data_IF_090244650225
#
_entry.id   IF_090244650225
#
_cell.length_a   1.000
_cell.length_b   1.000
_cell.length_c   1.000
_cell.angle_alpha   90.00
_cell.angle_beta   90.00
_cell.angle_gamma   90.00
#
_symmetry.space_group_name_H-M   'P 1'
#
loop_
_entity.id
_entity.type
_entity.pdbx_description
1 polymer ?
#
# COMPACT_ATOMS: atom_id res chain seq x y z
N UNK A 1 9.57 8.41 -10.99
CA UNK A 1 8.06 8.57 -10.04
C UNK A 1 8.47 8.96 -8.72
N UNK A 2 7.71 10.05 -8.23
CA UNK A 2 7.74 10.08 -6.95
C UNK A 2 5.67 9.53 -6.44
N UNK A 3 6.18 8.73 -5.50
CA UNK A 3 5.23 7.92 -4.41
C UNK A 3 5.13 9.21 -3.32
N UNK A 4 3.81 9.41 -2.77
CA UNK A 4 3.15 9.69 -1.30
C UNK A 4 2.89 8.25 -0.96
N UNK A 5 3.47 8.01 0.55
CA UNK A 5 3.07 7.55 1.15
C UNK A 5 2.11 7.64 2.56
N UNK A 6 1.47 7.46 3.00
CA UNK A 6 0.47 8.19 3.92
C UNK A 6 0.29 7.26 5.03
N UNK A 7 0.62 7.66 6.51
CA UNK A 7 0.32 6.88 7.53
C UNK A 7 -0.29 8.27 8.49
N UNK A 8 -1.25 7.02 8.85
CA UNK A 8 -2.73 7.80 9.82
C UNK A 8 -2.66 7.32 10.81
N UNK A 9 -1.88 7.12 12.09
CA UNK A 9 -1.77 6.40 13.40
C UNK A 9 -3.18 6.95 13.61
N UNK A 10 -3.53 8.07 13.78
CA UNK A 10 -4.51 8.83 14.34
C UNK A 10 -5.47 9.06 13.46
N UNK A 11 -5.60 8.78 12.68
CA UNK A 11 -6.75 8.95 11.66
C UNK A 11 -5.91 10.55 10.79
N UNK A 12 -7.40 10.63 9.85
CA UNK A 12 -6.65 11.93 9.34
C UNK A 12 -7.72 13.29 8.70
N UNK A 13 -7.82 14.29 8.71
CA UNK A 13 -8.70 15.49 8.38
C UNK A 13 -7.84 16.04 7.47
N UNK A 14 -8.46 17.05 6.64
CA UNK A 14 -8.25 18.13 5.62
C UNK A 14 -6.89 18.81 5.62
N UNK A 15 -6.68 19.00 7.14
CA UNK A 15 -5.95 20.52 7.29
C UNK A 15 -4.95 19.93 8.03
N UNK A 16 -4.61 18.37 8.35
CA UNK A 16 -3.45 17.84 8.73
C UNK A 16 -3.05 17.15 7.53
N UNK A 17 -3.85 16.48 6.24
CA UNK A 17 -2.79 16.76 5.15
C UNK A 17 -1.74 17.57 4.35
N UNK A 18 -3.05 18.55 4.43
CA UNK A 18 -2.65 19.74 3.89
C UNK A 18 -1.17 20.91 4.60
N UNK A 19 -1.11 20.02 5.99
CA UNK A 19 -0.10 20.16 6.61
C UNK A 19 1.45 19.77 6.43
N UNK A 20 0.67 17.83 6.55
CA UNK A 20 1.72 17.30 6.35
C UNK A 20 2.18 17.32 5.15
N UNK A 21 1.56 17.53 4.03
CA UNK A 21 2.36 17.79 2.54
C UNK A 21 2.91 19.11 2.55
N UNK A 22 2.77 20.12 3.42
CA UNK A 22 3.63 21.46 3.12
C UNK A 22 5.09 20.88 4.26
N UNK A 23 5.20 20.59 5.28
CA UNK A 23 6.17 19.60 6.18
C UNK A 23 6.99 19.05 5.30
N UNK A 24 6.39 18.68 3.98
CA UNK A 24 7.51 17.79 3.05
C UNK A 24 7.98 18.37 2.08
N UNK A 25 7.81 19.56 2.25
CA UNK A 25 8.42 20.51 1.26
C UNK A 25 7.44 21.49 0.73
N UNK A 26 6.33 21.34 0.70
CA UNK A 26 5.33 22.12 -0.27
C UNK A 26 5.31 24.02 0.45
N UNK A 27 5.00 24.69 -0.56
CA UNK A 27 5.62 26.06 -0.90
C UNK A 27 4.22 26.79 -0.25
N UNK A 28 3.99 27.30 0.65
CA UNK A 28 3.10 28.09 1.21
C UNK A 28 2.60 29.13 0.87
N UNK A 29 3.58 29.65 -0.04
CA UNK A 29 3.91 31.08 -0.66
C UNK A 29 2.78 31.24 -2.02
N UNK A 30 3.23 29.94 -2.42
CA UNK A 30 2.71 29.69 -3.82
C UNK A 30 1.35 28.41 -3.61
N UNK A 31 1.42 28.07 -2.56
CA UNK A 31 -0.52 27.82 -2.11
C UNK A 31 -1.47 28.46 -2.21
N UNK A 32 -0.67 29.38 -1.47
CA UNK A 32 -1.55 30.86 -1.50
C UNK A 32 -1.88 31.34 -2.44
N UNK A 33 -1.15 31.61 -3.27
CA UNK A 33 -1.53 32.24 -4.90
C UNK A 33 -2.09 31.05 -5.51
N UNK A 34 -2.12 30.30 -5.58
CA UNK A 34 -2.92 29.04 -6.33
C UNK A 34 -4.35 29.39 -6.12
N UNK A 35 -4.32 28.93 -4.72
CA UNK A 35 -6.09 29.05 -4.39
C UNK A 35 -6.51 30.46 -4.65
N UNK A 36 -6.33 31.50 -4.63
CA UNK A 36 -7.14 32.89 -5.19
C UNK A 36 -7.19 32.65 -6.23
N UNK A 37 -7.11 31.33 -7.52
CA UNK A 37 -7.62 30.46 -8.41
C UNK A 37 -9.22 30.24 -8.75
N UNK A 38 -9.45 29.99 -7.33
CA UNK A 38 -10.59 29.12 -7.22
C UNK A 38 -11.79 30.83 -7.20
N UNK A 39 -10.91 32.30 -7.52
CA UNK A 39 -12.39 33.29 -6.67
C UNK A 39 -13.37 33.16 -5.70
N UNK A 40 -12.53 32.20 -4.34
CA UNK A 40 -13.26 32.78 -3.31
C UNK A 40 -13.43 33.89 -2.08
N UNK A 41 -12.57 34.44 -2.50
CA UNK A 41 -11.97 35.59 -2.14
C UNK A 41 -10.99 35.64 -1.00
N UNK A 42 -10.42 36.17 -0.19
CA UNK A 42 -9.49 36.34 0.44
C UNK A 42 -9.43 34.68 1.12
N UNK A 43 -8.45 33.64 1.59
CA UNK A 43 -8.24 33.06 1.84
C UNK A 43 -7.20 33.09 2.88
N UNK A 44 -7.18 33.15 4.27
CA UNK A 44 -5.96 33.11 4.79
C UNK A 44 -5.50 31.55 5.25
N UNK A 45 -4.29 31.59 4.96
CA UNK A 45 -3.75 30.21 5.07
C UNK A 45 -2.65 30.59 6.22
N UNK A 46 -2.62 30.22 7.51
CA UNK A 46 -1.14 30.17 8.41
C UNK A 46 -1.00 28.79 8.99
N UNK A 47 0.61 28.32 8.85
CA UNK A 47 1.20 27.48 9.16
C UNK A 47 1.98 27.40 10.15
N UNK A 48 2.01 26.71 11.41
CA UNK A 48 2.24 27.07 12.71
C UNK A 48 3.37 25.45 13.07
N UNK A 49 4.41 25.97 13.50
CA UNK A 49 5.28 24.66 13.99
C UNK A 49 4.88 24.56 15.57
N UNK A 50 4.42 22.97 15.88
CA UNK A 50 3.78 22.75 16.75
C UNK A 50 4.32 21.03 17.48
N UNK A 51 4.15 21.21 19.07
CA UNK A 51 4.64 19.99 18.95
C UNK A 51 2.95 18.97 19.68
N UNK A 52 2.97 17.99 18.65
CA UNK A 52 1.72 16.95 18.81
C UNK A 52 2.52 15.96 19.59
N UNK A 53 2.03 16.01 20.95
CA UNK A 53 2.87 15.20 22.18
C UNK A 53 4.32 15.22 22.15
N UNK A 54 5.14 14.27 21.35
CA UNK A 54 6.52 14.76 21.65
C UNK A 54 7.52 15.28 20.21
N UNK A 55 6.14 14.86 19.13
CA UNK A 55 6.70 15.14 18.26
C UNK A 55 6.86 16.38 17.95
N UNK A 56 7.76 17.06 17.39
CA UNK A 56 7.64 18.43 15.95
C UNK A 56 6.81 18.59 14.89
N UNK A 57 5.80 18.95 14.31
CA UNK A 57 4.65 18.98 13.93
C UNK A 57 3.98 20.15 13.12
N UNK A 58 3.64 20.27 11.59
CA UNK A 58 3.11 21.78 11.39
C UNK A 58 1.62 21.61 11.53
N UNK A 59 0.88 22.45 11.86
CA UNK A 59 -0.52 22.63 11.87
C UNK A 59 -0.76 23.70 11.10
N UNK A 60 -1.83 23.62 10.39
CA UNK A 60 -2.47 24.36 9.12
C UNK A 60 -4.09 25.11 9.42
N UNK A 61 -3.85 26.75 9.97
CA UNK A 61 -5.06 26.91 10.29
C UNK A 61 -5.86 27.56 8.66
N UNK A 62 -6.92 27.73 8.15
CA UNK A 62 -7.48 27.96 7.14
C UNK A 62 -8.89 28.76 7.70
N UNK A 63 -8.30 30.22 7.43
CA UNK A 63 -9.18 30.98 7.38
C UNK A 63 -9.47 31.37 6.20
N UNK A 64 -11.45 31.57 6.51
CA UNK A 64 -11.74 32.34 5.79
C UNK A 64 -13.35 32.67 5.81
N UNK A 65 -13.90 33.44 4.72
CA UNK A 65 -14.86 34.75 5.10
C UNK A 65 -16.35 33.58 4.52
N UNK A 66 -17.01 32.76 5.58
CA UNK A 66 -17.55 31.75 5.28
C UNK A 66 -18.99 32.64 4.44
N UNK A 67 -19.50 33.18 4.92
CA UNK A 67 -20.48 34.33 4.26
C UNK A 67 -20.36 34.52 2.90
N UNK A 68 -19.24 34.41 2.07
CA UNK A 68 -18.65 34.78 1.06
C UNK A 68 -19.74 33.72 -0.23
N UNK A 69 -20.89 35.04 -0.71
CA UNK A 69 -21.46 34.48 -1.77
C UNK A 69 -20.37 34.34 -3.03
N UNK A 70 -20.73 33.21 -3.77
CA UNK A 70 -20.04 32.84 -5.09
C UNK A 70 -21.29 32.77 -6.21
N UNK A 71 -21.20 33.72 -7.21
CA UNK A 71 -22.53 33.85 -7.85
C UNK A 71 -21.24 33.44 -9.40
N UNK A 72 -22.08 32.53 -9.83
CA UNK A 72 -21.09 31.67 -11.36
C UNK A 72 -21.73 32.65 -12.03
N UNK A 73 -21.52 33.80 -12.67
CA UNK A 73 -21.49 34.60 -13.66
C UNK A 73 -21.09 35.90 -13.55
N UNK A 74 -20.45 36.39 -12.03
CA UNK A 74 -19.90 37.78 -11.64
C UNK A 74 -19.32 37.77 -10.88
N UNK A 75 -17.99 38.51 -11.01
CA UNK A 75 -16.67 38.79 -10.17
C UNK A 75 -17.30 39.61 -8.80
N UNK A 76 -16.81 38.70 -7.87
CA UNK A 76 -17.00 39.40 -6.86
C UNK A 76 -17.24 40.67 -6.39
N UNK A 77 -18.59 41.29 -5.57
CA UNK A 77 -19.18 42.22 -5.36
C UNK A 77 -18.34 42.19 -3.57
N UNK A 78 -17.36 42.79 -3.30
CA UNK A 78 -17.20 42.98 -2.05
C UNK A 78 -18.02 43.80 -1.50
N UNK A 79 -18.58 43.08 -0.34
CA UNK A 79 -19.72 43.87 0.90
C UNK A 79 -19.13 45.42 1.44
N UNK A 80 -19.19 46.19 0.84
CA UNK A 80 -18.60 47.68 2.23
C UNK A 80 -19.65 47.47 3.30
N UNK A 81 -18.41 47.21 3.86
CA UNK A 81 -18.20 47.30 5.28
C UNK A 81 -18.45 48.67 6.31
N UNK A 82 -19.83 48.48 7.32
CA UNK A 82 -20.17 49.17 8.13
C UNK A 82 -20.36 48.63 9.47
N UNK A 83 -19.64 48.14 10.39
CA UNK A 83 -20.36 47.94 11.62
C UNK A 83 -18.58 47.83 12.24
N UNK A 84 -19.20 48.17 13.70
CA UNK A 84 -17.80 48.49 15.21
C UNK A 84 -16.60 47.51 15.30
N UNK A 85 -15.66 48.05 15.31
CA UNK A 85 -14.58 47.47 15.55
C UNK A 85 -14.34 47.13 17.19
N UNK A 86 -14.25 45.46 17.30
CA UNK A 86 -14.39 45.04 18.82
C UNK A 86 -12.85 44.92 19.08
N UNK A 87 -12.33 45.82 20.48
CA UNK A 87 -10.92 45.89 20.87
C UNK A 87 -10.90 44.93 21.82
N UNK A 88 -10.03 43.87 21.92
CA UNK A 88 -9.35 43.53 22.33
C UNK A 88 -8.37 43.60 23.36
N UNK A 89 -8.79 43.71 24.86
CA UNK A 89 -7.96 43.95 25.96
C UNK A 89 -7.77 42.78 26.55
N UNK A 90 -6.29 42.74 26.72
CA UNK A 90 -6.12 41.06 28.04
C UNK A 90 -6.80 41.33 29.18
N UNK A 91 -7.11 40.48 30.10
CA UNK A 91 -6.96 39.84 31.37
C UNK A 91 -6.92 38.71 31.86
N UNK A 92 -5.43 38.17 32.65
CA UNK A 92 -5.60 36.63 32.91
C UNK A 92 -6.52 36.50 34.13
N UNK A 93 -7.50 35.54 33.81
CA UNK A 93 -8.55 34.94 34.74
C UNK A 93 -8.11 33.44 35.36
N UNK A 94 -7.64 33.22 36.83
CA UNK A 94 -7.11 32.45 37.87
C UNK A 94 -7.94 31.48 37.57
N UNK A 95 -7.90 30.46 38.00
CA UNK A 95 -8.22 28.99 38.40
C UNK A 95 -9.63 28.92 39.81
N UNK A 96 -10.66 28.65 39.33
CA UNK A 96 -11.37 28.27 40.55
C UNK A 96 -12.53 27.08 40.14
N UNK A 97 -12.58 26.33 41.04
CA UNK A 97 -13.29 24.99 40.57
C UNK A 97 -14.72 25.34 40.76
N UNK A 98 -15.26 24.76 39.73
CA UNK A 98 -17.01 25.05 39.91
C UNK A 98 -17.42 24.30 38.39
N UNK A 99 -18.61 22.94 38.87
CA UNK A 99 -19.26 22.53 37.78
C UNK A 99 -20.77 23.09 37.41
N UNK A 100 -20.58 23.93 36.05
CA UNK A 100 -21.03 24.87 35.80
C UNK A 100 -21.66 24.55 34.37
N UNK A 101 -22.69 24.48 33.74
CA UNK A 101 -23.39 24.28 32.57
C UNK A 101 -22.83 25.05 31.53
N UNK A 102 -22.03 24.61 30.78
CA UNK A 102 -21.85 25.11 29.68
C UNK A 102 -23.33 26.17 28.85
N UNK A 103 -23.18 27.02 29.20
CA UNK A 103 -24.25 28.09 28.00
C UNK A 103 -23.62 28.02 26.54
N UNK A 104 -24.78 28.11 26.20
CA UNK A 104 -24.73 27.88 24.75
C UNK A 104 -24.03 29.11 23.63
N UNK A 105 -22.80 28.64 23.10
CA UNK A 105 -22.08 30.02 22.23
C UNK A 105 -23.10 29.38 21.02
N UNK A 106 -23.32 30.70 20.21
CA UNK A 106 -24.45 30.84 19.33
C UNK A 106 -23.75 29.89 17.93
N UNK A 107 -24.74 29.31 17.80
CA UNK A 107 -24.25 28.58 16.20
C UNK A 107 -24.39 29.42 15.15
N UNK A 108 -23.11 29.29 14.39
CA UNK A 108 -23.09 30.14 13.31
C UNK A 108 -23.52 30.00 12.19
N UNK A 109 -24.50 30.54 11.24
CA UNK A 109 -25.13 29.89 10.37
C UNK A 109 -24.74 29.11 9.13
N UNK A 110 -24.50 28.28 9.43
CA UNK A 110 -23.57 27.16 8.15
C UNK A 110 -24.20 27.17 6.82
N UNK A 111 -23.42 28.09 6.05
CA UNK A 111 -23.49 28.02 4.74
C UNK A 111 -23.35 26.62 3.89
N UNK A 112 -25.03 26.41 3.59
CA UNK A 112 -25.26 25.22 2.61
C UNK A 112 -24.75 25.63 1.41
N UNK A 113 -23.89 24.03 0.91
CA UNK A 113 -23.32 24.55 -0.58
C UNK A 113 -23.72 23.61 -1.06
N UNK A 114 -25.12 23.53 -2.37
CA UNK A 114 -24.82 22.19 -3.21
C UNK A 114 -23.59 21.99 -3.84
N UNK A 115 -23.61 20.44 -4.02
CA UNK A 115 -22.27 19.53 -4.33
C UNK A 115 -22.16 20.61 -5.98
N UNK A 116 -23.26 20.78 -6.88
CA UNK A 116 -23.39 21.11 -8.11
C UNK A 116 -22.46 22.85 -8.25
N UNK A 117 -22.69 23.57 -6.90
CA UNK A 117 -21.59 24.72 -6.69
C UNK A 117 -20.84 24.53 -6.66
N UNK A 118 -20.14 23.28 -6.36
CA UNK A 118 -18.49 23.49 -5.54
C UNK A 118 -17.94 22.78 -7.09
N UNK A 119 -18.94 21.45 -8.26
CA UNK A 119 -18.28 21.20 -9.26
C UNK A 119 -18.19 22.59 -9.99
N UNK A 120 -19.07 23.46 -10.49
CA UNK A 120 -19.12 24.46 -10.93
C UNK A 120 -17.68 25.41 -10.76
N UNK A 121 -17.70 25.22 -9.74
CA UNK A 121 -16.62 26.13 -9.20
C UNK A 121 -15.12 25.55 -9.81
N UNK A 122 -15.31 23.97 -9.99
CA UNK A 122 -13.86 23.75 -9.74
C UNK A 122 -13.52 23.88 -11.66
N UNK A 123 -15.48 23.45 -12.50
CA UNK A 123 -15.17 23.64 -13.91
C UNK A 123 -14.57 25.10 -14.59
N UNK A 124 -14.95 26.43 -14.02
CA UNK A 124 -14.82 27.47 -14.10
C UNK A 124 -13.43 27.91 -13.60
N UNK A 125 -12.59 27.28 -12.85
CA UNK A 125 -11.34 28.01 -11.87
C UNK A 125 -10.32 28.01 -12.98
N UNK A 126 -8.92 28.26 -12.66
CA UNK A 126 -7.60 28.15 -13.90
C UNK A 126 -6.81 27.39 -12.97
N UNK A 127 -7.60 26.02 -13.01
CA UNK A 127 -6.97 25.24 -12.52
C UNK A 127 -5.96 23.94 -12.99
N UNK A 128 -4.71 23.96 -13.19
CA UNK A 128 -4.10 22.44 -13.42
C UNK A 128 -4.88 21.11 -13.72
N UNK A 129 -5.17 21.11 -15.08
CA UNK A 129 -6.14 19.93 -15.03
C UNK A 129 -6.03 18.63 -14.27
N UNK A 130 -4.87 18.14 -14.04
CA UNK A 130 -4.27 17.22 -12.70
C UNK A 130 -5.21 17.57 -11.83
N UNK A 131 -5.24 19.00 -10.97
CA UNK A 131 -5.61 19.42 -9.50
C UNK A 131 -7.02 19.47 -9.98
N UNK A 132 -7.78 19.85 -10.64
CA UNK A 132 -8.67 19.75 -11.10
C UNK A 132 -9.51 18.36 -11.18
N UNK A 133 -8.98 17.31 -11.60
CA UNK A 133 -9.13 16.07 -11.74
C UNK A 133 -9.75 15.09 -10.48
N UNK A 134 -8.17 15.83 -9.82
CA UNK A 134 -8.25 14.93 -8.12
C UNK A 134 -9.12 15.49 -7.18
N UNK A 135 -9.02 17.20 -7.46
CA UNK A 135 -10.68 17.53 -6.89
C UNK A 135 -12.02 17.40 -6.59
N UNK A 136 -12.54 17.35 -8.13
CA UNK A 136 -13.27 16.39 -9.00
C UNK A 136 -13.86 15.34 -8.06
N UNK A 137 -12.68 14.52 -8.52
CA UNK A 137 -12.60 12.77 -7.84
C UNK A 137 -12.65 12.92 -6.30
N UNK A 138 -12.46 13.68 -5.62
CA UNK A 138 -12.45 13.71 -3.93
C UNK A 138 -13.76 14.64 -4.00
N UNK A 139 -14.63 15.40 -4.29
CA UNK A 139 -15.80 15.77 -3.92
C UNK A 139 -16.64 15.24 -4.09
N UNK A 140 -16.86 14.43 -5.65
CA UNK A 140 -17.49 13.31 -6.08
C UNK A 140 -17.81 11.81 -5.52
N UNK A 141 -16.17 11.35 -4.64
CA UNK A 141 -16.60 10.35 -3.40
C UNK A 141 -17.32 10.85 -2.03
N UNK A 142 -17.01 12.17 -1.36
CA UNK A 142 -17.27 13.24 -0.45
C UNK A 142 -19.58 12.80 -0.66
N UNK A 143 -19.70 13.68 -2.06
CA UNK A 143 -21.75 13.61 -2.69
C UNK A 143 -21.88 12.18 -2.43
N UNK A 144 -21.48 11.25 -3.25
CA UNK A 144 -21.59 9.70 -2.92
C UNK A 144 -22.19 9.27 -2.10
N UNK A 145 -21.11 9.78 -1.26
CA UNK A 145 -21.15 9.16 0.77
C UNK A 145 -22.21 9.81 1.08
N UNK A 146 -22.42 11.28 1.11
CA UNK A 146 -23.69 11.99 1.65
C UNK A 146 -24.69 11.54 1.60
N UNK A 147 -24.54 11.72 0.15
CA UNK A 147 -26.19 11.25 -1.00
C UNK A 147 -26.26 9.58 -0.57
N UNK A 148 -25.67 9.04 0.06
CA UNK A 148 -26.11 7.98 0.50
C UNK A 148 -26.88 7.66 1.82
N UNK A 149 -26.30 8.75 2.91
CA UNK A 149 -26.67 8.78 3.84
C UNK A 149 -28.13 10.02 3.97
N UNK A 150 -28.38 10.74 3.32
CA UNK A 150 -29.30 11.22 2.84
C UNK A 150 -30.57 10.97 1.96
N UNK A 151 -30.23 9.47 1.50
CA UNK A 151 -31.25 8.89 0.20
C UNK A 151 -31.37 9.89 -0.83
N UNK A 152 -30.37 10.68 -1.14
CA UNK A 152 -30.58 11.49 -2.31
C UNK A 152 -29.79 11.29 -3.56
N UNK A 153 -29.40 11.59 -4.69
CA UNK A 153 -28.53 11.31 -5.88
C UNK A 153 -27.56 12.40 -5.22
N UNK A 154 -26.34 12.03 -5.64
CA UNK A 154 -24.90 13.02 -5.16
C UNK A 154 -24.77 14.36 -5.48
N UNK A 155 -25.57 14.77 -7.16
CA UNK A 155 -25.52 15.69 -7.62
C UNK A 155 -26.69 16.69 -7.01
N UNK A 156 -27.91 15.73 -6.24
CA UNK A 156 -28.75 17.12 -5.02
C UNK A 156 -28.36 17.09 -3.75
N UNK A 157 -26.57 16.99 -3.47
CA UNK A 157 -26.35 17.02 -2.28
C UNK A 157 -25.70 17.90 -1.49
N UNK A 158 -26.63 18.83 -0.74
CA UNK A 158 -26.25 20.02 0.14
C UNK A 158 -25.25 19.49 1.19
N UNK A 159 -24.33 19.78 1.10
CA UNK A 159 -23.30 19.61 2.08
C UNK A 159 -23.27 20.53 3.49
N UNK A 160 -23.17 20.15 4.27
CA UNK A 160 -23.64 20.82 5.82
C UNK A 160 -22.36 21.04 6.36
N UNK A 161 -21.21 20.46 6.91
CA UNK A 161 -20.16 21.09 6.99
C UNK A 161 -19.02 21.36 6.01
N UNK A 162 -19.09 19.96 4.74
CA UNK A 162 -17.95 20.31 3.95
C UNK A 162 -17.89 21.46 3.33
N UNK A 163 -18.90 21.58 2.72
CA UNK A 163 -19.34 22.64 1.69
C UNK A 163 -18.90 24.44 1.94
N UNK A 164 -17.98 24.01 3.23
CA UNK A 164 -17.69 24.95 3.93
C UNK A 164 -15.90 25.89 3.49
N UNK A 165 -16.43 27.27 3.42
CA UNK A 165 -15.25 27.35 2.15
C UNK A 165 -13.62 26.70 2.80
N UNK A 166 -13.49 27.03 3.96
CA UNK A 166 -12.09 26.30 4.53
C UNK A 166 -11.85 24.45 3.90
N UNK A 167 -13.12 23.57 3.97
CA UNK A 167 -12.76 22.20 3.49
C UNK A 167 -12.69 22.61 1.82
N UNK A 168 -13.13 23.19 1.27
CA UNK A 168 -12.72 23.68 0.05
C UNK A 168 -11.39 23.52 -0.08
N UNK A 169 -10.84 24.32 0.55
CA UNK A 169 -8.89 25.22 0.63
C UNK A 169 -8.44 23.89 1.06
N UNK A 170 -9.12 22.97 1.74
CA UNK A 170 -8.45 21.79 2.33
C UNK A 170 -8.09 20.83 0.87
N UNK A 171 -9.37 20.16 0.22
CA UNK A 171 -9.46 19.42 -0.19
C UNK A 171 -8.28 20.32 -1.55
N UNK A 172 -9.07 21.35 -1.84
CA UNK A 172 -8.47 21.59 -3.68
C UNK A 172 -6.71 21.72 -3.34
N UNK A 173 -6.41 23.06 -1.78
CA UNK A 173 -5.26 22.87 -1.82
C UNK A 173 -4.09 21.68 -1.51
N UNK A 174 -4.12 20.76 -0.81
CA UNK A 174 -3.77 19.05 -0.76
C UNK A 174 -3.39 18.28 -2.40
N UNK A 175 -4.68 19.10 -3.46
CA UNK A 175 -4.31 19.02 -5.10
C UNK A 175 -3.49 19.69 -5.58
N UNK A 176 -3.22 21.02 -5.18
CA UNK A 176 -2.19 21.74 -5.32
C UNK A 176 -0.78 21.12 -4.85
N UNK A 177 -0.90 20.68 -3.56
CA UNK A 177 0.78 20.30 -3.27
C UNK A 177 0.83 18.92 -3.04
N UNK A 178 -0.02 18.50 -3.79
CA UNK A 178 0.52 17.10 -4.71
C UNK A 178 1.16 17.09 -5.54
N UNK A 179 0.59 18.22 -6.48
CA UNK A 179 1.08 18.61 -7.93
C UNK A 179 2.48 19.58 -7.63
N UNK A 180 2.46 20.52 -6.82
CA UNK A 180 3.88 21.57 -6.59
C UNK A 180 4.99 19.86 -5.96
N UNK A 181 4.90 19.19 -5.43
CA UNK A 181 5.43 18.47 -4.73
C UNK A 181 5.96 16.76 -6.00
N UNK A 182 5.59 17.03 -7.09
CA UNK A 182 5.69 16.18 -8.13
C UNK A 182 4.86 14.66 -7.87
N UNK A 183 3.91 14.83 -6.76
CA UNK A 183 3.17 13.25 -6.69
C UNK A 183 2.70 12.71 -7.59
N UNK A 184 2.85 11.45 -8.25
CA UNK A 184 2.47 10.53 -9.54
C UNK A 184 1.71 9.58 -8.67
N UNK A 185 1.64 9.14 -7.32
CA UNK A 185 1.41 8.15 -6.64
C UNK A 185 1.09 8.34 -5.51
N UNK A 186 0.18 7.62 -5.32
CA UNK A 186 -0.47 7.85 -3.73
C UNK A 186 -0.68 6.28 -3.05
N UNK A 187 0.31 6.10 -2.09
CA UNK A 187 -0.22 4.79 -1.46
C UNK A 187 -0.33 4.96 0.14
N UNK A 188 -1.01 4.03 0.93
CA UNK A 188 -2.20 4.26 1.81
C UNK A 188 -1.86 3.61 2.46
N UNK A 189 -1.23 3.90 4.02
CA UNK A 189 -2.12 2.77 5.30
C UNK A 189 -3.21 2.57 5.81
N UNK A 190 -3.58 1.81 6.43
CA UNK A 190 -4.71 1.59 6.77
C UNK A 190 -5.25 3.08 7.60
N UNK A 191 -6.54 3.03 7.55
CA UNK A 191 -7.02 4.16 8.09
C UNK A 191 -7.81 3.92 9.41
N UNK A 192 -7.57 5.15 10.67
CA UNK A 192 -8.13 4.83 12.18
C UNK A 192 -9.09 5.84 12.08
N UNK A 193 -10.60 5.24 11.85
CA UNK A 193 -11.85 6.05 11.74
C UNK A 193 -11.91 6.74 13.01
N UNK A 194 -11.45 6.09 14.44
CA UNK A 194 -11.64 6.93 16.00
C UNK A 194 -13.03 5.66 16.50
N UNK A 195 -13.39 5.76 17.15
CA UNK A 195 -14.31 4.76 18.03
C UNK A 195 -15.13 5.71 19.45
N UNK A 196 -16.21 5.41 19.56
CA UNK A 196 -17.58 5.81 20.29
C UNK A 196 -18.44 7.04 19.84
N UNK A 197 -18.99 7.97 20.11
CA UNK A 197 -19.80 9.07 19.38
C UNK A 197 -18.98 10.64 19.29
N UNK A 198 -19.37 11.08 17.94
CA UNK A 198 -19.24 12.51 18.13
C UNK A 198 -20.79 13.59 17.42
N UNK A 199 -20.44 14.89 17.88
CA UNK A 199 -21.52 15.45 18.05
C UNK A 199 -21.56 16.46 16.51
N UNK A 200 -22.23 16.39 15.97
CA UNK A 200 -22.25 16.97 14.57
C UNK A 200 -23.51 18.04 14.19
N UNK A 201 -23.52 18.38 13.17
CA UNK A 201 -24.55 19.30 12.70
C UNK A 201 -25.86 18.09 12.36
N UNK A 202 -25.96 16.89 12.79
CA UNK A 202 -27.21 15.70 12.42
C UNK A 202 -27.16 15.39 14.09
N UNK A 203 -26.89 15.75 15.17
CA UNK A 203 -26.59 15.31 16.37
C UNK A 203 -26.04 14.52 16.74
N UNK A 204 -25.99 14.05 17.54
CA UNK A 204 -24.78 12.64 18.25
C UNK A 204 -24.98 11.24 17.42
N UNK A 205 -23.73 11.31 16.69
CA UNK A 205 -23.53 10.30 15.81
C UNK A 205 -22.66 8.95 16.23
N UNK A 206 -22.47 7.96 16.11
CA UNK A 206 -21.91 6.73 16.46
C UNK A 206 -20.71 7.35 15.51
N UNK A 207 -19.58 6.77 15.61
CA UNK A 207 -17.86 6.39 14.97
C UNK A 207 -17.55 5.44 14.43
N UNK A 208 -17.15 4.74 13.59
CA UNK A 208 -17.04 5.87 12.13
C UNK A 208 -18.28 6.79 11.11
N UNK A 209 -18.55 7.93 11.40
CA UNK A 209 -20.13 8.19 10.94
C UNK A 209 -20.15 7.92 9.74
N UNK A 210 -21.62 8.10 9.35
CA UNK A 210 -21.76 7.11 8.70
C UNK A 210 -21.38 7.54 7.19
N UNK A 211 -20.86 8.47 6.60
CA UNK A 211 -20.94 8.98 5.30
C UNK A 211 -19.13 8.28 5.44
N UNK A 212 -18.27 8.35 6.38
CA UNK A 212 -16.84 7.72 6.26
C UNK A 212 -16.98 6.45 6.34
N UNK A 213 -18.07 5.45 7.18
CA UNK A 213 -18.45 4.06 6.84
C UNK A 213 -18.46 3.70 5.51
N UNK A 214 -19.41 4.38 4.68
CA UNK A 214 -20.46 4.27 3.47
C UNK A 214 -18.37 4.74 2.68
N UNK A 215 -17.85 5.56 2.45
CA UNK A 215 -16.52 5.57 1.83
C UNK A 215 -15.58 3.98 2.12
N UNK A 216 -15.43 4.17 3.46
CA UNK A 216 -14.44 3.14 3.84
C UNK A 216 -15.11 1.79 2.88
N UNK A 217 -16.36 1.12 3.17
CA UNK A 217 -16.81 0.17 2.54
C UNK A 217 -16.99 -0.07 0.81
N UNK A 218 -17.26 1.14 0.57
CA UNK A 218 -16.72 1.21 -1.14
C UNK A 218 -15.80 1.12 -1.90
N UNK A 219 -14.44 1.60 -0.92
CA UNK A 219 -13.10 1.38 -1.26
C UNK A 219 -12.28 0.10 -0.82
N UNK A 220 -13.50 -0.48 -0.04
CA UNK A 220 -12.49 -1.77 0.68
C UNK A 220 -11.18 -1.11 1.45
N UNK A 221 -11.29 0.38 1.77
CA UNK A 221 -10.03 0.51 2.81
C UNK A 221 -9.75 -0.01 4.15
N UNK A 222 -8.81 -0.61 4.43
CA UNK A 222 -8.11 -1.45 5.46
C UNK A 222 -8.39 0.09 6.79
N UNK A 223 -8.91 -1.06 7.34
CA UNK A 223 -8.93 0.06 8.88
C UNK A 223 -8.62 -0.61 9.95
N UNK A 224 -7.87 0.68 11.21
CA UNK A 224 -7.98 -0.41 11.97
C UNK A 224 -8.62 0.06 13.32
N UNK A 225 -8.54 -0.16 14.56
CA UNK A 225 -9.58 0.45 15.89
C UNK A 225 -8.51 -0.02 17.02
N UNK A 226 -8.28 1.39 17.72
CA UNK A 226 -7.24 1.31 18.61
C UNK A 226 -8.18 0.88 19.92
N UNK A 227 -9.45 0.18 19.77
CA UNK A 227 -10.21 -0.30 21.24
C UNK A 227 -10.73 0.82 22.47
N UNK A 228 -10.03 2.56 22.13
CA UNK A 228 -10.42 3.68 23.18
C UNK A 228 -11.79 4.54 22.36
N UNK A 229 -12.06 4.86 23.10
CA UNK A 229 -13.15 5.74 23.06
C UNK A 229 -12.47 7.40 22.44
N UNK A 230 -12.18 7.66 21.30
CA UNK A 230 -11.04 8.46 20.88
C UNK A 230 -12.58 9.76 20.48
N UNK A 231 -13.62 8.74 20.19
CA UNK A 231 -14.37 9.77 19.06
C UNK A 231 -13.40 10.10 17.72
N UNK A 232 -14.39 10.88 17.04
CA UNK A 232 -14.12 10.63 15.72
C UNK A 232 -11.98 11.46 15.23
N UNK A 233 -11.48 10.80 14.67
CA UNK A 233 -10.26 10.46 14.14
C UNK A 233 -10.13 11.14 12.41
N UNK A 234 -10.82 10.33 11.63
CA UNK A 234 -10.74 10.49 10.74
C UNK A 234 -12.51 11.57 10.18
N UNK A 235 -12.04 12.52 9.66
CA UNK A 235 -13.26 13.26 9.08
C UNK A 235 -14.03 13.26 7.81
N UNK A 236 -14.74 13.31 7.04
CA UNK A 236 -15.56 12.92 5.83
C UNK A 236 -14.61 13.56 5.00
N UNK A 237 -14.45 14.87 5.20
CA UNK A 237 -12.76 15.33 4.10
C UNK A 237 -11.80 15.12 3.93
N UNK A 238 -11.27 14.34 5.03
CA UNK A 238 -10.29 13.69 5.38
C UNK A 238 -10.21 11.93 4.46
N UNK A 239 -11.63 11.44 5.08
CA UNK A 239 -11.62 10.26 4.49
C UNK A 239 -11.61 10.36 2.59
N UNK A 240 -12.52 10.98 2.10
CA UNK A 240 -12.58 11.51 0.59
C UNK A 240 -11.35 11.65 0.08
N UNK A 241 -10.15 12.76 0.55
CA UNK A 241 -9.03 12.83 0.19
C UNK A 241 -8.57 11.14 0.06
N UNK A 242 -7.97 10.70 1.46
CA UNK A 242 -7.70 9.33 0.80
C UNK A 242 -7.98 8.33 0.24
N UNK A 243 -9.45 8.09 -0.32
CA UNK A 243 -10.13 7.59 -0.76
C UNK A 243 -10.42 7.90 -1.97
N UNK A 244 -10.39 9.26 -2.90
CA UNK A 244 -10.17 9.80 -3.94
C UNK A 244 -8.93 9.31 -4.41
N UNK A 245 -7.58 9.72 -3.89
CA UNK A 245 -5.88 10.16 -4.39
C UNK A 245 -5.59 8.70 -3.99
N UNK A 246 -5.88 7.77 -3.04
CA UNK A 246 -5.47 6.87 -3.27
C UNK A 246 -5.12 5.84 -4.30
N UNK A 247 -4.01 5.52 -4.96
CA UNK A 247 -3.77 4.34 -5.71
C UNK A 247 -3.63 3.00 -5.28
N UNK A 248 -3.39 3.00 -4.68
CA UNK A 248 -2.95 1.41 -3.46
C UNK A 248 -3.09 1.56 -1.93
N UNK A 249 -3.83 0.99 -1.14
CA UNK A 249 -3.60 0.57 0.14
C UNK A 249 -2.47 -0.56 0.71
N UNK A 250 -2.23 -0.54 1.43
CA UNK A 250 -1.03 -1.14 1.72
C UNK A 250 -1.06 -2.53 2.47
N UNK A 251 -0.87 -3.36 2.15
CA UNK A 251 -1.64 -4.61 2.94
C UNK A 251 -0.24 -4.58 3.69
N UNK A 252 -0.36 -5.15 4.62
CA UNK A 252 0.55 -5.51 5.57
C UNK A 252 1.89 -6.89 5.60
N UNK A 253 1.61 -7.23 4.27
CA UNK A 253 2.00 -8.53 3.76
C UNK A 253 2.86 -7.78 2.30
N UNK A 254 3.13 -6.59 1.99
CA UNK A 254 3.35 -5.84 0.54
C UNK A 254 4.54 -5.77 1.38
N UNK A 255 6.11 -5.99 0.56
CA UNK A 255 6.99 -5.51 1.34
C UNK A 255 7.87 -4.82 -0.37
N UNK A 256 7.84 -3.63 0.02
CA UNK A 256 8.33 -2.25 -1.19
C UNK A 256 9.60 -1.72 -0.47
N UNK A 257 10.58 -1.87 -1.28
CA UNK A 257 11.48 -1.26 -0.97
C UNK A 257 11.39 0.35 -1.28
N UNK A 258 11.59 1.04 -0.65
CA UNK A 258 11.79 3.06 -0.92
C UNK A 258 12.80 3.36 -0.87
N UNK A 259 13.42 4.63 -1.45
CA UNK A 259 13.85 5.83 -1.24
C UNK A 259 13.13 7.05 -0.86
N UNK A 260 13.46 7.10 1.12
CA UNK A 260 12.56 8.02 1.30
C UNK A 260 13.69 9.55 0.72
N UNK A 261 12.71 10.49 0.53
CA UNK A 261 13.29 11.64 -0.51
C UNK A 261 12.79 12.25 1.04
N UNK A 262 11.15 13.07 1.52
CA UNK A 262 11.08 14.18 2.26
C UNK A 262 9.85 13.03 2.83
N UNK A 263 9.83 13.79 4.11
CA UNK A 263 9.12 13.69 5.34
C UNK A 263 8.07 14.39 5.81
N UNK A 264 6.56 14.86 5.96
CA UNK A 264 6.26 15.46 6.77
C UNK A 264 4.98 14.95 7.44
N UNK A 265 4.79 16.03 8.63
CA UNK A 265 3.79 15.81 9.92
C UNK A 265 3.07 16.53 10.14
N UNK A 266 1.70 16.67 9.86
CA UNK A 266 0.18 17.25 9.92
C UNK A 266 -0.08 17.23 11.38
N UNK A 267 -0.23 18.26 12.08
CA UNK A 267 -0.57 17.96 13.62
C UNK A 267 -2.40 18.23 13.45
N UNK A 268 -3.78 17.65 13.77
CA UNK A 268 -4.63 18.16 14.65
C UNK A 268 -4.72 18.93 15.68
N UNK A 269 -6.27 19.28 15.55
CA UNK A 269 -6.22 20.47 16.38
C UNK A 269 -6.55 19.49 17.99
N UNK A 270 -6.80 18.81 17.93
CA UNK A 270 -7.87 18.09 18.71
C UNK A 270 -6.41 17.30 20.01
N UNK A 271 -6.08 17.60 20.81
CA UNK A 271 -6.02 16.63 21.88
C UNK A 271 -6.49 15.55 22.44
N UNK A 272 -5.44 14.08 21.87
CA UNK A 272 -6.26 12.77 22.13
C UNK A 272 -5.25 12.27 23.36
N UNK A 273 -5.67 12.39 24.90
CA UNK A 273 -4.72 11.71 25.78
C UNK A 273 -4.51 10.46 25.50
N UNK A 274 -2.85 9.86 25.71
CA UNK A 274 -2.26 8.82 25.29
C UNK A 274 -1.68 8.76 23.61
N UNK A 275 -2.27 9.49 22.79
CA UNK A 275 -2.23 9.39 21.33
C UNK A 275 -1.72 10.72 20.33
N UNK A 276 -0.40 10.77 19.47
CA UNK A 276 -0.18 11.55 18.98
C UNK A 276 -1.56 12.08 17.82
N UNK A 277 -1.65 13.21 17.84
CA UNK A 277 -2.97 13.47 16.71
C UNK A 277 -2.08 14.31 15.75
N UNK A 278 -1.29 12.89 14.42
CA UNK A 278 -0.73 13.61 13.54
C UNK A 278 -1.14 12.96 12.51
N UNK A 279 -0.85 13.37 11.37
CA UNK A 279 -0.67 12.33 10.10
C UNK A 279 1.06 12.29 9.51
N UNK A 280 1.32 11.85 9.38
CA UNK A 280 2.65 11.41 8.21
C UNK A 280 2.53 11.49 7.09
N UNK A 281 3.33 11.93 6.56
CA UNK A 281 3.35 12.09 4.83
C UNK A 281 4.77 11.55 4.47
N UNK A 282 5.29 10.44 3.40
CA UNK A 282 6.52 10.33 2.63
C UNK A 282 6.66 10.16 1.64
N UNK A 283 7.21 11.31 1.42
CA UNK A 283 7.63 11.16 -0.37
C UNK A 283 8.73 10.63 -0.42
N UNK A 284 8.79 9.23 -1.55
CA UNK A 284 9.47 8.26 -1.90
C UNK A 284 9.87 8.28 -3.19
N UNK A 285 10.56 7.55 -3.90
CA UNK A 285 10.99 7.21 -5.07
C UNK A 285 11.04 5.54 -5.17
N UNK A 286 10.28 5.16 -5.71
CA UNK A 286 9.84 3.60 -5.84
C UNK A 286 10.99 3.17 -7.05
N UNK A 287 11.79 2.42 -6.80
CA UNK A 287 12.54 1.86 -7.60
C UNK A 287 11.37 0.70 -8.02
N UNK A 288 11.06 1.40 -9.05
CA UNK A 288 10.73 0.52 -9.90
C UNK A 288 11.74 -0.20 -10.90
N UNK A 289 11.40 -1.85 -10.67
CA UNK A 289 12.29 -2.77 -11.51
C UNK A 289 11.66 -2.56 -12.74
N UNK A 290 12.13 -1.54 -13.78
CA UNK A 290 11.66 -1.34 -15.35
C UNK A 290 12.15 -3.28 -15.58
N UNK A 291 11.67 -4.10 -16.44
CA UNK A 291 11.95 -4.96 -17.06
C UNK A 291 13.38 -4.69 -17.79
N UNK A 292 14.46 -5.38 -17.54
CA UNK A 292 15.79 -5.05 -17.40
C UNK A 292 15.95 -4.77 -19.08
N UNK A 293 16.20 -3.70 -19.73
CA UNK A 293 16.66 -3.52 -21.11
C UNK A 293 17.98 -4.32 -21.21
N UNK A 294 18.63 -5.25 -21.44
CA UNK A 294 19.97 -5.89 -21.72
C UNK A 294 20.53 -6.50 -20.27
N UNK A 295 21.21 -7.58 -20.53
CA UNK A 295 22.14 -8.39 -19.46
C UNK A 295 23.02 -7.49 -18.78
N UNK A 296 23.17 -6.65 -18.13
CA UNK A 296 24.69 -6.16 -17.74
C UNK A 296 24.12 -5.37 -16.38
N UNK A 297 24.39 -6.04 -15.11
CA UNK A 297 24.60 -5.16 -13.82
C UNK A 297 23.37 -5.36 -13.27
N UNK A 298 22.28 -5.50 -13.03
CA UNK A 298 21.33 -5.75 -12.21
C UNK A 298 21.33 -6.79 -10.86
N UNK A 299 21.57 -6.32 -9.98
CA UNK A 299 21.56 -6.70 -8.55
C UNK A 299 20.01 -7.04 -8.24
N UNK A 300 19.75 -8.17 -8.16
CA UNK A 300 18.03 -8.56 -7.92
C UNK A 300 18.25 -8.50 -6.10
N UNK A 301 17.25 -7.66 -5.39
CA UNK A 301 16.95 -7.02 -4.48
C UNK A 301 15.64 -8.83 -4.21
N UNK A 302 16.67 -9.46 -3.66
CA UNK A 302 15.77 -11.06 -3.31
C UNK A 302 15.94 -10.54 -1.58
N UNK A 303 14.36 -10.86 -1.13
CA UNK A 303 14.54 -11.14 0.17
C UNK A 303 14.72 -12.26 0.76
N UNK A 304 15.85 -12.54 0.55
CA UNK A 304 17.10 -13.63 1.19
C UNK A 304 17.34 -13.25 3.03
N UNK A 305 17.04 -14.02 3.54
CA UNK A 305 17.63 -13.60 4.45
C UNK A 305 19.17 -13.25 5.21
N UNK A 306 19.49 -13.83 4.01
CA UNK A 306 21.55 -13.20 3.76
C UNK A 306 21.76 -13.55 2.37
N UNK A 307 22.97 -13.27 2.06
CA UNK A 307 23.30 -13.23 0.79
C UNK A 307 24.78 -14.31 0.87
N UNK A 308 25.05 -15.18 -0.29
CA UNK A 308 25.72 -15.91 -0.20
C UNK A 308 26.65 -15.44 -1.68
N UNK A 309 28.06 -14.74 -1.59
CA UNK A 309 28.60 -14.11 -2.60
C UNK A 309 28.83 -15.13 -3.60
N UNK A 310 28.45 -14.97 -5.20
CA UNK A 310 29.30 -15.98 -6.04
C UNK A 310 27.42 -16.88 -6.01
N UNK A 311 25.97 -16.78 -5.59
CA UNK A 311 24.83 -17.41 -5.64
C UNK A 311 24.13 -16.06 -6.55
N UNK A 312 22.73 -16.84 -6.49
CA UNK A 312 21.67 -16.52 -7.44
C UNK A 312 20.57 -16.39 -6.52
N UNK A 313 19.53 -15.34 -6.36
CA UNK A 313 18.40 -15.98 -5.39
C UNK A 313 17.36 -15.41 -6.32
N UNK A 314 16.17 -16.58 -6.00
CA UNK A 314 15.50 -16.62 -6.52
C UNK A 314 14.01 -16.94 -5.45
N UNK A 315 12.59 -17.08 -5.61
CA UNK A 315 11.60 -17.05 -4.99
C UNK A 315 10.52 -18.37 -5.44
N UNK A 316 10.53 -19.56 -4.26
CA UNK A 316 9.78 -20.51 -4.77
C UNK A 316 8.75 -20.68 -3.99
N UNK A 317 7.56 -21.61 -4.52
CA UNK A 317 6.46 -21.95 -3.33
C UNK A 317 6.29 -22.93 -2.81
N UNK A 318 6.52 -23.31 -1.81
CA UNK A 318 6.60 -24.45 -0.69
C UNK A 318 4.70 -24.47 -0.40
N UNK A 319 3.99 -25.57 -1.49
CA UNK A 319 2.42 -26.26 -0.76
C UNK A 319 2.90 -27.26 0.17
N UNK A 320 1.88 -27.46 1.31
CA UNK A 320 2.08 -28.41 1.50
C UNK A 320 0.34 -28.68 2.26
N UNK A 321 0.28 -30.21 2.31
CA UNK A 321 -0.85 -30.76 3.13
C UNK A 321 -0.60 -32.29 3.82
N UNK A 322 -1.57 -32.19 4.74
CA UNK A 322 -1.50 -33.41 5.57
C UNK A 322 -2.62 -34.68 4.94
N UNK A 323 -2.07 -35.82 5.02
CA UNK A 323 -3.41 -36.70 4.58
C UNK A 323 -2.85 -37.92 5.75
N UNK A 324 -3.97 -38.52 6.31
CA UNK A 324 -4.22 -39.65 7.56
C UNK A 324 -4.95 -40.39 6.79
N UNK A 325 -5.73 -40.70 5.71
CA UNK A 325 -6.49 -41.38 5.14
C UNK A 325 -5.80 -41.59 3.52
N UNK A 326 -5.08 -41.94 3.20
CA UNK A 326 -4.03 -41.73 2.18
C UNK A 326 -3.21 -43.30 2.01
N UNK A 327 -2.90 -44.28 1.20
CA UNK A 327 -2.59 -44.92 1.05
C UNK A 327 -1.04 -44.84 0.54
N UNK A 328 -0.10 -45.62 0.58
CA UNK A 328 1.53 -45.19 0.43
C UNK A 328 1.71 -45.29 -1.23
N UNK A 329 0.77 -46.21 -1.45
CA UNK A 329 0.69 -46.29 -3.19
C UNK A 329 -0.04 -44.62 -3.71
N UNK A 330 -1.11 -44.26 -2.99
CA UNK A 330 -1.63 -43.27 -3.39
C UNK A 330 -1.01 -42.01 -3.50
N UNK A 331 -0.44 -41.50 -2.45
CA UNK A 331 0.49 -40.73 -2.15
C UNK A 331 2.05 -40.81 -3.10
N UNK A 332 2.82 -41.76 -3.15
CA UNK A 332 3.53 -42.53 -4.03
C UNK A 332 3.07 -41.55 -5.81
N UNK A 333 1.46 -41.85 -6.54
CA UNK A 333 1.65 -41.77 -7.47
C UNK A 333 1.17 -40.25 -7.43
N UNK A 334 0.44 -39.83 -6.51
CA UNK A 334 0.56 -38.12 -6.42
C UNK A 334 1.55 -37.28 -6.34
N UNK A 335 2.88 -37.86 -5.75
CA UNK A 335 4.63 -37.74 -6.34
C UNK A 335 4.43 -37.64 -7.32
N UNK A 336 4.65 -38.50 -8.19
CA UNK A 336 5.21 -39.04 -9.31
C UNK A 336 4.10 -38.09 -10.58
N UNK A 337 2.79 -37.73 -10.21
CA UNK A 337 2.12 -36.87 -11.11
C UNK A 337 2.55 -35.58 -10.77
N UNK A 338 2.86 -34.94 -9.56
CA UNK A 338 2.95 -33.78 -9.62
C UNK A 338 4.55 -33.62 -9.82
N UNK A 339 5.64 -34.16 -10.26
CA UNK A 339 6.50 -33.86 -10.81
C UNK A 339 6.20 -33.58 -12.49
N UNK A 340 5.57 -35.32 -12.60
CA UNK A 340 5.41 -35.00 -14.29
C UNK A 340 4.44 -33.62 -14.40
N UNK A 341 3.65 -33.09 -14.13
CA UNK A 341 2.91 -31.58 -13.51
C UNK A 341 4.28 -30.34 -13.78
N UNK A 342 5.46 -30.62 -13.63
CA UNK A 342 6.22 -29.01 -13.67
C UNK A 342 6.15 -29.44 -11.74
N UNK A 343 6.22 -29.69 -11.05
CA UNK A 343 6.37 -29.85 -9.47
C UNK A 343 8.19 -29.53 -9.74
N UNK A 344 8.91 -28.51 -9.31
CA UNK A 344 10.35 -28.47 -8.83
C UNK A 344 10.94 -29.67 -8.05
N UNK A 345 10.44 -30.31 -7.23
CA UNK A 345 10.01 -30.91 -6.21
C UNK A 345 8.96 -31.35 -5.51
N UNK A 346 8.26 -32.86 -5.04
CA UNK A 346 8.04 -33.50 -4.42
C UNK A 346 8.18 -34.21 -3.27
N UNK A 347 8.14 -34.31 -2.29
CA UNK A 347 8.31 -35.08 -1.25
C UNK A 347 7.05 -35.54 -0.43
N UNK A 348 7.68 -36.76 0.56
CA UNK A 348 6.45 -37.11 1.76
C UNK A 348 7.19 -37.04 2.88
N UNK A 349 7.03 -36.75 4.13
CA UNK A 349 7.18 -36.75 5.39
C UNK A 349 6.27 -37.21 6.23
N UNK A 350 6.77 -38.40 7.15
CA UNK A 350 5.94 -38.96 8.31
C UNK A 350 6.03 -37.97 9.26
N UNK A 351 4.89 -38.15 9.47
CA UNK A 351 3.94 -36.90 10.92
C UNK A 351 2.96 -38.33 11.55
N UNK A 352 3.25 -37.84 12.96
CA UNK A 352 2.13 -38.29 13.87
C UNK A 352 0.45 -37.01 14.05
N UNK A 353 -0.96 -37.13 13.14
CA UNK A 353 -1.56 -36.29 13.49
C UNK A 353 -2.21 -36.80 14.44
N UNK A 354 -3.92 -35.75 14.78
CA UNK A 354 -4.53 -35.79 15.79
C UNK A 354 -5.03 -37.15 16.22
N UNK A 355 -4.91 -37.60 17.58
CA UNK A 355 -5.42 -38.28 17.62
C UNK A 355 -4.49 -39.77 17.79
N UNK A 356 -3.36 -39.75 17.46
CA UNK A 356 -2.09 -40.67 17.64
C UNK A 356 -2.64 -41.43 16.14
N UNK A 357 -2.91 -40.48 15.05
CA UNK A 357 -2.88 -41.54 13.74
C UNK A 357 -1.94 -41.13 13.55
N UNK A 358 -1.04 -42.14 12.14
CA UNK A 358 -0.13 -41.70 11.34
C UNK A 358 -0.46 -41.14 10.12
N UNK A 359 0.55 -40.74 9.75
CA UNK A 359 -0.21 -39.33 8.31
C UNK A 359 1.17 -38.94 7.68
N UNK A 360 1.14 -38.41 6.64
CA UNK A 360 2.33 -37.78 5.89
C UNK A 360 1.97 -36.43 5.36
N UNK A 361 3.08 -35.60 5.46
CA UNK A 361 2.76 -34.37 5.14
C UNK A 361 3.48 -34.23 3.48
N UNK A 362 2.66 -34.24 2.71
CA UNK A 362 3.22 -33.63 1.37
C UNK A 362 3.66 -32.49 1.31
N UNK A 363 4.66 -32.38 0.68
CA UNK A 363 5.19 -30.82 0.44
C UNK A 363 5.75 -31.12 -1.13
N UNK A 364 5.41 -29.86 -1.68
CA UNK A 364 5.74 -29.59 -3.55
C UNK A 364 6.20 -28.11 -3.41
N UNK A 365 7.13 -27.92 -4.09
CA UNK A 365 8.06 -27.05 -4.34
C UNK A 365 7.60 -26.46 -5.69
N UNK A 366 7.47 -25.62 -6.00
CA UNK A 366 6.43 -24.80 -7.27
C UNK A 366 7.24 -23.54 -7.62
N UNK A 367 7.07 -22.95 -8.70
CA UNK A 367 7.38 -21.83 -9.57
C UNK A 367 6.46 -21.16 -9.08
N UNK A 368 6.55 -19.78 -9.60
CA UNK A 368 5.04 -19.11 -8.75
C UNK A 368 4.43 -19.06 -9.70
N UNK A 369 4.85 -19.01 -10.80
CA UNK A 369 3.52 -19.21 -12.12
C UNK A 369 2.76 -20.03 -12.26
N UNK A 370 3.88 -21.32 -11.44
CA UNK A 370 2.57 -22.76 -11.34
C UNK A 370 1.95 -23.48 -9.90
N UNK A 371 2.28 -22.32 -9.14
CA UNK A 371 1.48 -22.77 -7.94
C UNK A 371 0.00 -22.90 -7.99
N UNK A 372 -0.99 -22.19 -8.32
CA UNK A 372 -2.16 -22.70 -8.17
C UNK A 372 -2.55 -23.80 -9.51
N UNK A 373 -1.83 -24.25 -10.50
CA UNK A 373 -2.19 -25.50 -11.03
C UNK A 373 -1.67 -26.47 -10.61
N UNK A 374 -0.58 -26.22 -9.92
CA UNK A 374 -0.16 -27.80 -8.78
C UNK A 374 -1.21 -27.70 -7.44
N UNK A 375 -1.50 -26.48 -7.03
CA UNK A 375 -2.31 -26.67 -5.89
C UNK A 375 -3.81 -27.62 -6.16
N UNK A 376 -4.13 -26.89 -7.23
CA UNK A 376 -5.31 -27.64 -7.78
C UNK A 376 -4.79 -29.31 -8.30
N UNK A 377 -4.04 -29.46 -8.71
CA UNK A 377 -4.05 -30.79 -8.99
C UNK A 377 -3.66 -31.76 -7.26
N UNK A 378 -2.95 -30.74 -6.51
CA UNK A 378 -2.75 -31.79 -5.15
C UNK A 378 -4.19 -32.07 -4.73
N UNK A 379 -4.98 -30.93 -4.78
CA UNK A 379 -6.42 -31.24 -4.42
C UNK A 379 -6.86 -32.59 -4.93
N UNK A 380 -6.77 -32.65 -6.06
CA UNK A 380 -7.79 -33.71 -7.02
C UNK A 380 -7.30 -34.85 -6.99
N UNK A 381 -5.58 -35.40 -6.46
CA UNK A 381 -5.07 -36.27 -6.74
C UNK A 381 -4.60 -36.93 -5.11
N UNK A 382 -4.95 -36.37 -3.97
CA UNK A 382 -5.04 -36.53 -2.68
C UNK A 382 -6.22 -36.30 -2.12
N UNK A 383 -6.56 -37.26 -0.63
CA UNK A 383 -8.04 -36.76 -0.13
C UNK A 383 -7.94 -35.54 0.86
N UNK A 384 -6.86 -35.00 0.41
CA UNK A 384 -6.68 -33.59 1.39
C UNK A 384 -7.89 -32.37 0.72
N UNK A 385 -8.38 -31.89 2.23
CA UNK A 385 -9.40 -31.06 2.25
C UNK A 385 -8.73 -29.66 2.12
N UNK A 386 -7.70 -29.50 2.26
CA UNK A 386 -7.12 -27.71 1.85
C UNK A 386 -5.63 -28.22 2.08
N UNK A 387 -4.79 -27.21 1.65
CA UNK A 387 -3.13 -27.08 2.04
C UNK A 387 -2.72 -25.70 1.91
N UNK A 388 -1.65 -25.45 2.82
CA UNK A 388 -1.08 -24.42 3.11
C UNK A 388 0.19 -24.11 1.30
N UNK A 389 -0.06 -22.56 0.97
CA UNK A 389 0.71 -22.30 0.62
C UNK A 389 1.67 -20.92 1.19
N UNK A 390 3.38 -21.02 0.60
CA UNK A 390 4.15 -19.87 1.55
C UNK A 390 5.33 -19.64 0.21
N UNK A 391 5.10 -18.60 0.09
CA UNK A 391 6.40 -17.70 -0.84
C UNK A 391 7.44 -17.95 -0.31
N UNK A 392 8.68 -18.67 -0.50
CA UNK A 392 9.93 -18.86 0.54
C UNK A 392 11.50 -17.74 -0.62
N UNK A 393 11.87 -17.66 -0.12
CA UNK A 393 12.97 -16.67 -0.92
C UNK A 393 14.30 -18.02 -0.98
N UNK A 394 14.79 -18.04 -2.33
CA UNK A 394 16.00 -18.95 -2.03
C UNK A 394 17.34 -18.92 -2.59
N UNK A 395 18.07 -19.43 -2.38
CA UNK A 395 19.33 -19.28 -2.70
C UNK A 395 19.54 -20.23 -3.40
N UNK A 396 20.31 -20.19 -4.48
CA UNK A 396 20.75 -21.42 -5.49
C UNK A 396 22.15 -21.06 -6.47
N UNK A 397 22.66 -22.15 -6.75
CA UNK A 397 24.35 -22.34 -7.77
C UNK A 397 24.13 -21.76 -9.22
N UNK A 398 24.43 -20.59 -9.79
CA UNK A 398 24.57 -20.43 -10.75
C UNK A 398 24.72 -21.95 -11.62
N UNK A 399 23.90 -22.24 -12.39
CA UNK A 399 24.23 -23.50 -13.09
C UNK A 399 23.81 -23.53 -14.71
N UNK A 400 24.67 -24.62 -15.29
CA UNK A 400 24.96 -24.58 -17.17
C UNK A 400 24.49 -26.18 -17.25
N UNK A 401 24.29 -26.14 -18.59
CA UNK A 401 24.36 -27.37 -18.86
C UNK A 401 25.69 -27.67 -20.13
N UNK A 402 25.93 -28.90 -20.27
CA UNK A 402 27.00 -29.35 -21.19
C UNK A 402 26.55 -30.16 -21.76
N UNK A 403 27.33 -30.56 -22.83
CA UNK A 403 26.99 -32.10 -23.51
C UNK A 403 27.96 -32.58 -23.92
N UNK A 404 28.30 -34.22 -23.29
CA UNK A 404 29.36 -34.76 -23.85
C UNK A 404 29.07 -36.02 -24.36
N UNK A 405 30.04 -36.78 -25.60
CA UNK A 405 30.23 -37.75 -26.18
C UNK A 405 31.10 -38.80 -24.73
N UNK A 406 30.62 -39.97 -24.62
CA UNK A 406 31.06 -41.07 -24.72
C UNK A 406 30.86 -42.19 -25.56
N UNK A 407 31.42 -42.80 -26.01
CA UNK A 407 31.64 -43.72 -27.08
C UNK A 407 30.54 -43.69 -27.93
N UNK A 408 29.93 -42.63 -28.75
CA UNK A 408 29.04 -41.79 -29.77
C UNK A 408 27.73 -41.57 -28.66
N UNK A 409 27.85 -41.83 -27.39
CA UNK A 409 26.58 -41.81 -26.63
C UNK A 409 26.35 -40.04 -26.49
N UNK A 410 25.55 -39.07 -26.51
CA UNK A 410 25.36 -38.11 -26.30
C UNK A 410 25.14 -38.21 -24.67
N UNK A 411 25.71 -37.18 -23.60
CA UNK A 411 25.49 -37.39 -21.72
C UNK A 411 25.37 -35.58 -21.47
N UNK A 412 24.14 -35.27 -21.23
CA UNK A 412 24.14 -34.21 -20.36
C UNK A 412 24.74 -34.23 -19.21
N UNK A 413 25.53 -33.22 -19.41
CA UNK A 413 26.14 -32.68 -17.54
C UNK A 413 26.19 -31.66 -16.97
N UNK A 414 25.36 -31.75 -16.08
CA UNK A 414 25.24 -30.22 -15.43
C UNK A 414 25.83 -29.84 -14.44
N UNK A 415 26.04 -28.24 -14.65
CA UNK A 415 27.78 -27.25 -14.01
C UNK A 415 26.81 -26.60 -12.94
N UNK A 416 27.32 -26.48 -11.95
CA UNK A 416 27.52 -25.20 -10.75
C UNK A 416 28.62 -24.52 -10.61
N UNK A 417 28.34 -23.43 -10.36
CA UNK A 417 29.51 -22.83 -9.93
C UNK A 417 29.41 -22.37 -8.92
N UNK A 418 30.37 -22.90 -7.96
CA UNK A 418 30.39 -22.70 -6.13
C UNK A 418 30.62 -21.38 -6.21
N UNK A 419 30.33 -20.61 -4.75
CA UNK A 419 31.10 -19.45 -4.04
C UNK A 419 32.60 -18.83 -4.43
N UNK A 420 33.24 -19.79 -4.38
CA UNK A 420 34.55 -19.52 -4.61
C UNK A 420 34.81 -19.71 -6.17
N UNK A 421 34.24 -19.80 -7.04
CA UNK A 421 34.43 -19.80 -8.53
C UNK A 421 34.99 -21.12 -8.94
N UNK A 422 35.05 -22.27 -8.55
CA UNK A 422 35.51 -23.61 -8.56
C UNK A 422 33.94 -24.34 -9.36
N UNK A 423 33.97 -24.59 -9.98
CA UNK A 423 33.04 -25.83 -11.06
C UNK A 423 32.82 -27.08 -10.38
N UNK A 424 31.71 -27.61 -9.86
CA UNK A 424 31.36 -29.06 -10.15
C UNK A 424 30.16 -29.43 -10.84
N UNK A 425 30.60 -30.55 -11.81
CA UNK A 425 29.63 -31.35 -12.51
C UNK A 425 28.82 -32.28 -12.17
N UNK A 426 27.88 -32.86 -12.70
CA UNK A 426 27.40 -34.29 -12.45
C UNK A 426 26.53 -34.20 -13.35
N UNK A 427 26.62 -35.81 -14.38
CA UNK A 427 25.80 -35.94 -15.22
C UNK A 427 24.83 -36.64 -15.36
N UNK A 428 23.79 -36.62 -15.99
CA UNK A 428 22.36 -36.57 -15.60
C UNK A 428 22.17 -38.17 -15.72
N UNK A 429 21.56 -38.79 -14.56
CA UNK A 429 21.06 -39.65 -14.27
C UNK A 429 20.80 -40.79 -15.77
N UNK A 430 19.35 -39.82 -16.31
CA UNK A 430 18.80 -40.77 -17.44
C UNK A 430 19.71 -40.69 -18.83
N UNK A 431 20.37 -40.24 -18.88
CA UNK A 431 21.33 -40.34 -19.88
C UNK A 431 22.22 -41.10 -19.65
N UNK A 432 22.88 -41.20 -18.28
CA UNK A 432 23.84 -42.11 -17.48
C UNK A 432 23.04 -43.63 -17.77
N UNK A 433 22.22 -43.89 -17.32
CA UNK A 433 21.53 -44.78 -18.02
C UNK A 433 20.59 -45.46 -19.14
N UNK A 434 20.69 -44.25 -19.87
CA UNK A 434 20.57 -45.02 -21.40
C UNK A 434 21.75 -45.19 -22.06
N UNK A 435 22.75 -44.90 -21.60
CA UNK A 435 23.97 -44.98 -22.53
C UNK A 435 24.59 -46.03 -21.87
N UNK A 436 24.40 -46.43 -20.54
CA UNK A 436 24.73 -47.67 -20.34
C UNK A 436 24.25 -48.73 -20.68
N UNK A 437 23.15 -48.51 -20.63
CA UNK A 437 22.30 -49.81 -21.33
C UNK A 437 22.39 -49.86 -23.15
N UNK A 438 23.05 -49.07 -23.55
CA UNK A 438 23.64 -49.21 -25.10
C UNK A 438 24.29 -49.31 -25.28
N UNK A 439 25.85 -49.47 -24.21
CA UNK A 439 27.06 -50.07 -24.50
C UNK A 439 27.24 -50.90 -23.98
N UNK A 440 26.45 -51.51 -23.16
CA UNK A 440 26.49 -52.84 -21.86
C UNK A 440 27.65 -52.53 -21.34
N UNK A 441 27.24 -51.36 -20.62
CA UNK A 441 28.71 -51.16 -19.15
C UNK A 441 28.05 -50.55 -18.14
N UNK A 442 28.66 -51.15 -16.86
CA UNK A 442 27.70 -50.11 -15.54
C UNK A 442 27.85 -48.74 -15.28
N UNK A 443 26.45 -47.89 -14.46
CA UNK A 443 26.29 -47.05 -14.76
C UNK A 443 27.58 -45.95 -13.88
N UNK A 444 27.94 -46.31 -12.96
CA UNK A 444 29.24 -46.22 -12.16
C UNK A 444 30.69 -45.60 -13.35
N UNK A 445 30.23 -46.48 -14.48
CA UNK A 445 31.62 -46.51 -15.20
C UNK A 445 31.41 -45.64 -16.49
N UNK A 446 30.05 -45.47 -17.30
CA UNK A 446 29.63 -44.17 -17.27
C UNK A 446 29.74 -42.94 -17.37
N UNK A 447 29.19 -42.95 -15.79
CA UNK A 447 29.22 -41.89 -15.10
C UNK A 447 30.87 -40.80 -14.83
N UNK A 448 31.54 -41.93 -14.73
CA UNK A 448 33.48 -41.71 -14.86
C UNK A 448 33.58 -41.04 -16.24
N UNK A 449 33.31 -42.18 -17.02
CA UNK A 449 33.54 -41.59 -18.24
C UNK A 449 33.19 -40.23 -18.99
N UNK A 450 31.98 -39.73 -18.46
CA UNK A 450 31.42 -38.93 -19.01
C UNK A 450 31.98 -37.31 -18.12
N UNK A 451 32.24 -37.65 -16.91
CA UNK A 451 32.97 -36.60 -15.94
C UNK A 451 34.82 -35.97 -16.66
N UNK A 452 35.07 -37.38 -16.69
CA UNK A 452 36.46 -37.03 -17.53
C UNK A 452 36.39 -36.44 -19.17
N UNK A 453 35.24 -36.81 -19.72
CA UNK A 453 35.09 -36.13 -21.28
C UNK A 453 34.74 -34.88 -20.85
N UNK A 454 34.20 -34.49 -19.87
CA UNK A 454 33.90 -32.84 -19.61
C UNK A 454 35.29 -32.27 -19.22
N UNK A 455 35.79 -32.78 -18.17
CA UNK A 455 36.96 -32.44 -17.88
C UNK A 455 38.13 -32.28 -18.89
N UNK A 456 38.09 -32.90 -19.78
CA UNK A 456 38.93 -32.64 -20.88
C UNK A 456 38.52 -31.49 -21.90
N UNK A 457 37.39 -31.46 -22.36
CA UNK A 457 36.53 -30.75 -22.91
C UNK A 457 36.64 -29.06 -22.25
N UNK A 458 36.99 -28.94 -20.64
CA UNK A 458 36.76 -27.93 -19.92
C UNK A 458 38.03 -27.38 -20.11
N UNK A 459 39.28 -27.80 -20.01
CA UNK A 459 41.09 -27.77 -20.53
C UNK A 459 41.13 -27.45 -21.68
N UNK A 460 40.28 -27.98 -22.64
CA UNK A 460 40.51 -27.49 -24.39
C UNK A 460 40.41 -25.89 -24.30
N UNK A 461 38.83 -25.36 -23.28
CA UNK A 461 38.40 -24.25 -23.46
C UNK A 461 39.56 -23.02 -22.78
N UNK A 462 40.24 -23.64 -21.86
CA UNK A 462 41.22 -22.53 -21.34
C UNK A 462 42.46 -22.58 -21.73
N UNK A 463 42.70 -23.23 -22.41
CA UNK A 463 44.26 -23.30 -23.20
C UNK A 463 43.72 -22.61 -24.50
#
# INVERSE_FOLDING_TARGET
>A
MATLVLDMPSGIAGDMLLAALLDAGGDLDRLRTDLKKLGLGPIGITATRVQAGSLAALRVDVAADQDARWDAGNAIRTPTNSGPQISLTDKPVAHDGGVGASTETGHGSHVHRPYSTIRDLLDHADLPERVRARAHKTFRVLAEAEGAVHGVPADSVEFHEVGAIDAIADVVGCCFLLEQLGIDRVVSGPIHPGHGTVRCAHGLMPVPVPAVANMLAKFRAPTLSLGQQTGELTTPTGCALVCALTDRFLDHTAREAWTILATGTGAGHKVIPGLVNAVRCLVVETRTSAPPASPAESTPHTGACFRVPGTEADFIVEIRCQCDDATGEQLGHAVDALIADGARDAFLTPIVMKKGRPGHLLTVLAAEADAARLAEKILNVTPTIGLRAERLPRVILPRSTATVTVEGQAIAVKIVTLPAGRQRAKPEADDVARAAKALGWDFARVQVAALDAWHAQARRLLA
#
